data_IF_672474939036
#
_entry.id   IF_672474939036
#
_cell.length_a   1.000
_cell.length_b   1.000
_cell.length_c   1.000
_cell.angle_alpha   90.00
_cell.angle_beta   90.00
_cell.angle_gamma   90.00
#
_symmetry.space_group_name_H-M   'P 1'
#
loop_
_entity.id
_entity.type
_entity.pdbx_description
1 polymer ?
#
# COMPACT_ATOMS: atom_id res chain seq x y z
N UNK A 1 7.41 -12.15 4.05
CA UNK A 1 8.15 -13.37 4.55
C UNK A 1 8.46 -14.53 3.88
N UNK A 2 10.07 -15.01 3.62
CA UNK A 2 9.89 -16.62 2.96
C UNK A 2 9.67 -17.72 3.28
N UNK A 3 9.80 -17.65 5.14
CA UNK A 3 8.69 -18.42 5.88
C UNK A 3 7.35 -18.69 5.39
N UNK A 4 7.13 -17.95 4.84
CA UNK A 4 5.73 -18.05 4.51
C UNK A 4 5.38 -18.88 2.79
N UNK A 5 4.25 -19.23 2.84
CA UNK A 5 3.56 -20.19 1.34
C UNK A 5 3.54 -19.28 0.40
N UNK A 6 2.81 -19.39 -0.63
CA UNK A 6 2.19 -18.09 -1.74
C UNK A 6 0.99 -17.80 -0.98
N UNK A 7 0.26 -18.56 -0.55
CA UNK A 7 -1.23 -17.77 0.04
C UNK A 7 -1.14 -17.32 1.16
N UNK A 8 -0.20 -17.64 2.17
CA UNK A 8 0.25 -16.66 3.06
C UNK A 8 0.29 -15.13 3.00
N UNK A 9 1.50 -15.28 2.05
CA UNK A 9 2.05 -14.37 1.07
C UNK A 9 0.98 -13.09 0.60
N UNK A 10 0.16 -13.97 -0.10
CA UNK A 10 -1.25 -13.17 -0.84
C UNK A 10 -2.24 -12.49 0.14
N UNK A 11 -2.62 -13.45 1.52
CA UNK A 11 -3.51 -12.83 2.60
C UNK A 11 -2.92 -11.88 3.28
N UNK A 12 -1.70 -11.53 3.42
CA UNK A 12 -0.79 -10.47 4.15
C UNK A 12 -0.66 -9.50 3.00
N UNK A 13 -0.68 -9.54 1.62
CA UNK A 13 -0.52 -8.53 1.00
C UNK A 13 -2.34 -7.94 1.28
N UNK A 14 -3.24 -8.39 0.87
CA UNK A 14 -4.82 -8.51 0.87
C UNK A 14 -4.71 -8.04 2.01
N UNK A 15 -4.58 -7.92 3.44
CA UNK A 15 -4.70 -7.31 4.38
C UNK A 15 -4.13 -6.15 4.40
N UNK A 16 -3.05 -5.88 4.22
CA UNK A 16 -2.44 -4.58 4.23
C UNK A 16 -3.35 -3.22 2.63
N UNK A 17 -3.55 -3.99 1.92
CA UNK A 17 -4.52 -3.28 0.98
C UNK A 17 -5.70 -2.99 1.23
N UNK A 18 -6.31 -3.74 2.26
CA UNK A 18 -7.43 -3.22 2.79
C UNK A 18 -7.52 -2.47 3.71
N UNK A 19 -6.14 -2.76 4.56
CA UNK A 19 -5.87 -0.98 5.77
C UNK A 19 -5.18 -0.10 5.21
N UNK A 20 -4.91 0.01 4.31
CA UNK A 20 -3.71 1.33 4.01
C UNK A 20 -4.36 1.76 2.16
N UNK A 21 -5.20 0.86 1.38
CA UNK A 21 -6.18 1.60 0.66
C UNK A 21 -7.02 1.22 0.51
N UNK A 22 -8.31 -0.04 0.89
CA UNK A 22 -9.06 0.00 0.91
C UNK A 22 -9.83 -0.02 -0.35
N UNK A 23 -11.21 0.92 -0.35
CA UNK A 23 -11.77 1.31 -1.38
C UNK A 23 -11.33 2.68 -1.92
N UNK A 24 -10.26 3.36 -1.04
CA UNK A 24 -10.33 5.23 -1.03
C UNK A 24 -9.42 5.09 -2.89
N UNK A 25 -8.46 4.37 -3.05
CA UNK A 25 -7.52 4.24 -4.35
C UNK A 25 -7.73 3.69 -5.24
N UNK A 26 -7.87 3.67 -6.51
CA UNK A 26 -7.39 2.69 -7.61
C UNK A 26 -6.12 2.42 -7.45
N UNK A 27 -5.91 0.80 -7.72
CA UNK A 27 -4.68 -0.04 -7.47
C UNK A 27 -3.94 -1.08 -7.84
N UNK A 28 -3.06 -1.66 -8.54
CA UNK A 28 -2.83 -2.73 -8.87
C UNK A 28 -1.61 -3.53 -7.73
N UNK A 29 -1.36 -4.30 -7.75
CA UNK A 29 -0.45 -4.86 -7.42
C UNK A 29 0.00 -6.34 -8.23
N UNK A 30 1.30 -6.79 -7.76
CA UNK A 30 2.27 -8.50 -8.37
C UNK A 30 2.94 -8.28 -6.70
N UNK A 31 2.87 -9.47 -6.79
CA UNK A 31 3.99 -10.37 -5.59
C UNK A 31 5.07 -11.16 -6.63
N UNK A 32 6.15 -11.02 -6.51
CA UNK A 32 7.21 -11.69 -7.03
C UNK A 32 7.88 -12.50 -6.18
N UNK A 33 8.82 -13.80 -6.87
CA UNK A 33 9.61 -14.49 -5.70
C UNK A 33 10.66 -14.83 -6.49
N UNK A 34 11.44 -14.45 -7.06
CA UNK A 34 12.88 -14.72 -7.49
C UNK A 34 13.19 -15.12 -6.46
N UNK A 35 14.83 -15.34 -6.75
CA UNK A 35 15.85 -15.89 -5.62
C UNK A 35 16.87 -14.93 -5.39
N UNK A 36 17.29 -14.62 -4.12
CA UNK A 36 18.13 -13.48 -3.77
C UNK A 36 19.73 -13.99 -4.06
N UNK A 37 20.73 -13.20 -4.15
CA UNK A 37 21.80 -13.43 -3.49
C UNK A 37 22.57 -14.41 -3.04
N UNK A 38 21.86 -14.92 -1.71
CA UNK A 38 21.91 -15.67 -1.04
C UNK A 38 21.34 -17.02 -1.61
N UNK A 39 20.63 -17.22 -2.65
CA UNK A 39 20.30 -18.29 -3.35
C UNK A 39 18.95 -18.96 -2.89
N UNK A 40 18.52 -18.15 -1.90
CA UNK A 40 17.06 -18.64 -1.04
C UNK A 40 15.92 -17.49 -2.02
N UNK A 41 14.85 -17.57 -1.47
CA UNK A 41 13.54 -17.42 -2.03
C UNK A 41 13.48 -15.51 -1.28
N UNK A 42 13.40 -14.82 -2.69
CA UNK A 42 13.04 -13.54 -2.16
C UNK A 42 12.07 -12.41 -2.42
N UNK A 43 10.40 -13.06 -1.75
CA UNK A 43 9.50 -12.66 -1.89
C UNK A 43 9.18 -10.87 -1.55
N UNK A 44 8.68 -10.52 -2.86
CA UNK A 44 8.49 -8.84 -2.52
C UNK A 44 7.16 -8.53 -3.39
N UNK A 45 6.80 -7.45 -2.88
CA UNK A 45 5.36 -6.91 -3.70
C UNK A 45 5.39 -5.62 -4.49
N UNK A 46 5.20 -5.69 -5.51
CA UNK A 46 5.08 -4.18 -6.18
C UNK A 46 3.31 -3.56 -5.88
N UNK A 47 2.99 -2.79 -5.04
CA UNK A 47 1.85 -2.29 -4.99
C UNK A 47 1.87 -0.41 -5.47
N UNK A 48 1.24 -0.61 -6.90
CA UNK A 48 1.18 0.84 -7.41
C UNK A 48 -0.59 1.17 -7.22
N UNK A 49 -0.44 2.16 -6.58
CA UNK A 49 -1.74 3.28 -6.65
C UNK A 49 -1.90 4.47 -6.82
N UNK A 50 -2.72 5.51 -7.00
CA UNK A 50 -2.52 6.90 -6.93
C UNK A 50 -3.55 8.04 -6.07
N UNK A 51 -3.15 8.64 -5.04
CA UNK A 51 -3.55 9.05 -3.99
C UNK A 51 -4.77 10.42 -5.16
N UNK A 52 -5.85 9.44 -6.10
CA UNK A 52 -6.56 9.84 -6.51
C UNK A 52 -7.92 9.82 -5.73
N UNK A 53 -8.78 10.12 -4.87
CA UNK A 53 -10.07 9.80 -4.40
C UNK A 53 -10.86 9.14 -4.80
N UNK A 54 -11.69 7.86 -5.00
CA UNK A 54 -12.84 7.42 -5.70
C UNK A 54 -13.89 7.78 -5.06
N UNK A 55 -14.29 9.38 -5.28
CA UNK A 55 -15.29 9.61 -5.24
C UNK A 55 -16.62 9.19 -5.68
N UNK A 56 -16.75 8.59 -6.54
CA UNK A 56 -18.09 8.16 -7.30
C UNK A 56 -18.68 8.55 -8.37
N UNK A 57 -17.94 9.81 -9.03
CA UNK A 57 -17.69 10.66 -10.51
C UNK A 57 -17.18 9.59 -11.36
N UNK A 58 -17.80 9.12 -11.89
CA UNK A 58 -17.46 9.06 -13.68
C UNK A 58 -16.79 10.11 -14.59
N UNK A 59 -15.63 9.59 -14.75
CA UNK A 59 -14.47 10.47 -15.66
C UNK A 59 -13.84 9.76 -16.97
N UNK A 60 -14.26 10.25 -18.05
CA UNK A 60 -13.10 9.71 -18.59
C UNK A 60 -11.42 10.06 -18.29
N UNK A 61 -10.64 9.71 -18.97
CA UNK A 61 -8.99 9.79 -18.75
C UNK A 61 -8.77 10.85 -19.01
N UNK A 62 -9.08 11.62 -19.55
CA UNK A 62 -9.15 12.77 -20.13
C UNK A 62 -9.19 14.26 -19.22
N UNK A 63 -10.59 13.86 -18.29
CA UNK A 63 -10.78 14.10 -17.28
C UNK A 63 -10.07 14.30 -15.82
N UNK A 64 -10.05 12.87 -15.50
CA UNK A 64 -9.65 11.88 -14.15
C UNK A 64 -8.02 12.96 -13.35
N UNK A 65 -7.43 13.00 -14.25
CA UNK A 65 -5.97 13.94 -14.08
C UNK A 65 -6.29 14.97 -13.75
N UNK A 66 -7.45 15.56 -14.29
CA UNK A 66 -7.37 17.35 -14.48
C UNK A 66 -7.20 17.86 -12.95
N UNK A 67 -6.98 19.17 -12.67
CA UNK A 67 -7.11 19.76 -11.55
C UNK A 67 -8.74 19.63 -10.80
N UNK A 68 -9.15 19.43 -9.35
CA UNK A 68 -9.72 18.90 -8.71
C UNK A 68 -10.57 20.56 -8.68
N UNK A 69 -12.03 20.41 -9.04
CA UNK A 69 -12.90 21.93 -9.05
C UNK A 69 -13.41 21.46 -7.70
N UNK A 70 -13.38 22.36 -6.18
CA UNK A 70 -14.37 22.15 -5.29
C UNK A 70 -15.46 22.65 -5.50
N UNK A 71 -16.35 23.79 -6.14
CA UNK A 71 -17.21 23.92 -6.31
C UNK A 71 -18.07 22.76 -7.25
N UNK A 72 -17.71 22.54 -8.10
CA UNK A 72 -18.31 20.99 -9.11
C UNK A 72 -17.38 20.49 -9.30
N UNK A 73 -17.28 19.41 -8.37
CA UNK A 73 -16.24 17.84 -8.80
C UNK A 73 -16.24 17.37 -9.75
N UNK A 74 -17.86 17.13 -10.33
CA UNK A 74 -17.99 16.55 -11.56
C UNK A 74 -17.81 17.57 -12.88
N UNK A 75 -17.06 18.34 -12.86
CA UNK A 75 -16.81 19.10 -13.81
C UNK A 75 -15.07 19.42 -13.99
N UNK A 76 -14.50 18.65 -12.87
CA UNK A 76 -12.94 18.75 -12.63
C UNK A 76 -12.50 17.11 -12.60
N UNK A 77 -11.05 16.83 -12.89
CA UNK A 77 -10.44 15.74 -12.10
C UNK A 77 -10.89 15.44 -10.67
N UNK A 78 -10.68 14.01 -10.56
CA UNK A 78 -10.81 13.57 -8.95
C UNK A 78 -9.57 14.12 -7.96
N UNK A 79 -10.27 14.55 -6.82
CA UNK A 79 -9.74 15.18 -5.77
C UNK A 79 -8.31 14.31 -5.38
N UNK A 80 -6.65 14.82 -5.33
CA UNK A 80 -5.63 14.69 -4.96
C UNK A 80 -5.80 14.11 -3.50
N UNK A 81 -5.67 13.25 -2.55
CA UNK A 81 -5.71 13.24 -0.98
C UNK A 81 -4.40 13.49 -0.23
N UNK A 82 -3.39 13.78 -1.16
CA UNK A 82 -1.98 14.43 -0.33
C UNK A 82 -1.92 15.64 -0.55
N UNK A 83 -3.19 16.68 -0.98
CA UNK A 83 -2.76 18.20 -1.17
C UNK A 83 -2.74 18.84 0.18
N UNK A 84 -1.86 19.53 0.48
CA UNK A 84 -1.49 20.26 1.32
C UNK A 84 -0.69 19.93 2.48
N UNK A 85 -0.70 18.19 2.75
CA UNK A 85 0.50 17.68 3.32
C UNK A 85 1.65 18.43 3.17
N UNK A 86 2.41 18.87 4.53
CA UNK A 86 3.61 19.61 4.89
C UNK A 86 4.70 18.20 5.03
N UNK A 87 6.15 18.55 4.96
CA UNK A 87 7.66 17.84 4.66
C UNK A 87 7.16 16.78 5.89
N UNK A 88 7.13 17.23 6.96
CA UNK A 88 6.90 16.60 8.40
C UNK A 88 6.06 15.94 8.49
N UNK A 89 5.17 15.92 8.04
CA UNK A 89 3.47 14.97 8.27
C UNK A 89 3.71 14.02 7.09
N UNK A 90 4.42 13.90 5.94
CA UNK A 90 4.75 13.39 4.60
C UNK A 90 5.65 12.18 5.37
N UNK A 91 6.88 12.95 6.28
CA UNK A 91 7.99 11.96 6.71
C UNK A 91 7.34 10.75 7.67
N UNK A 92 6.29 11.54 8.35
CA UNK A 92 5.79 10.89 9.96
C UNK A 92 4.84 9.66 9.21
N UNK A 93 4.30 10.12 8.40
CA UNK A 93 2.95 9.33 7.23
C UNK A 93 4.23 7.86 6.95
N UNK A 94 5.18 8.07 6.54
CA UNK A 94 6.04 7.07 5.95
C UNK A 94 6.63 6.23 7.10
N UNK A 95 7.09 6.81 7.77
CA UNK A 95 7.68 5.82 9.61
C UNK A 95 6.32 5.31 9.87
N UNK A 96 5.15 5.98 9.87
CA UNK A 96 3.89 5.25 10.93
C UNK A 96 3.43 3.91 10.00
N UNK A 97 3.28 4.25 8.46
CA UNK A 97 3.26 3.48 7.56
C UNK A 97 3.99 1.79 7.91
N UNK A 98 5.69 1.98 7.87
CA UNK A 98 6.25 0.91 7.97
C UNK A 98 6.34 0.02 9.37
N UNK A 99 5.74 0.96 9.83
CA UNK A 99 5.20 0.42 11.30
C UNK A 99 4.20 -0.43 11.73
N UNK A 100 3.17 -0.28 10.46
CA UNK A 100 1.65 -0.69 10.40
C UNK A 100 2.11 -1.85 9.54
N UNK A 101 2.93 -1.79 8.87
CA UNK A 101 3.39 -3.08 7.89
C UNK A 101 4.35 -4.24 8.32
N UNK A 102 5.15 -3.68 9.50
CA UNK A 102 5.58 -4.62 10.46
C UNK A 102 4.63 -5.22 11.49
N UNK A 103 3.73 -4.28 11.97
CA UNK A 103 2.99 -5.13 13.20
C UNK A 103 1.98 -6.17 12.34
N UNK A 104 1.21 -6.01 11.34
CA UNK A 104 0.47 -6.49 10.48
C UNK A 104 1.26 -7.85 9.78
N UNK A 105 3.16 -7.98 9.52
CA UNK A 105 3.60 -8.99 9.12
C UNK A 105 3.45 -9.63 10.15
N UNK A 106 3.79 -9.44 11.19
CA UNK A 106 3.91 -10.13 12.67
C UNK A 106 2.74 -10.61 12.90
N UNK A 107 1.52 -10.38 13.01
CA UNK A 107 0.52 -10.93 13.58
C UNK A 107 0.08 -11.70 12.17
N UNK A 108 0.92 -12.40 10.95
CA UNK A 108 0.35 -13.24 10.14
C UNK A 108 1.37 -14.02 10.06
N UNK A 109 2.43 -13.38 11.20
CA UNK A 109 3.77 -14.97 11.18
C UNK A 109 3.23 -15.34 12.30
N UNK A 110 2.66 -14.92 13.56
CA UNK A 110 2.34 -15.53 14.54
C UNK A 110 0.71 -16.10 14.37
N UNK A 111 -0.25 -16.10 13.28
CA UNK A 111 -1.07 -16.76 12.76
C UNK A 111 -0.52 -17.86 12.40
N UNK A 112 0.21 -17.67 11.67
CA UNK A 112 0.51 -18.97 10.85
C UNK A 112 1.87 -19.87 11.60
N UNK A 113 1.86 -19.31 13.06
CA UNK A 113 2.83 -20.23 13.96
C UNK A 113 4.07 -20.25 13.42
N UNK A 114 4.14 -18.87 12.59
CA UNK A 114 6.32 -18.68 12.47
C UNK A 114 7.09 -18.18 13.85
N UNK A 115 8.01 -18.37 13.76
CA UNK A 115 8.76 -17.75 15.12
C UNK A 115 9.53 -16.66 14.89
N UNK A 116 9.54 -16.00 13.44
CA UNK A 116 10.04 -15.33 12.85
C UNK A 116 9.60 -13.82 13.37
N UNK A 117 9.89 -12.91 13.44
CA UNK A 117 9.65 -11.19 13.76
C UNK A 117 10.17 -10.61 13.01
N UNK A 118 9.51 -9.27 12.62
CA UNK A 118 10.48 -8.32 12.05
C UNK A 118 9.95 -6.99 12.20
N UNK A 119 11.17 -6.05 12.34
CA UNK A 119 11.34 -4.62 13.11
C UNK A 119 11.70 -3.81 11.92
N UNK A 120 11.01 -2.70 11.78
CA UNK A 120 11.33 -1.31 11.31
C UNK A 120 12.58 -1.00 11.35
N UNK A 121 13.15 -0.77 12.63
CA UNK A 121 14.21 0.23 12.96
C UNK A 121 15.34 -0.86 12.37
N UNK A 122 16.31 0.24 12.27
CA UNK A 122 17.90 -0.28 11.77
C UNK A 122 18.58 0.14 13.45
N UNK A 123 19.40 -0.65 14.09
CA UNK A 123 20.36 -0.23 14.79
C UNK A 123 21.83 0.62 14.23
#
# INVERSE_FOLDING_TARGET
>A
PREMNAEQRLELVEGFIQSEIGSKYPYQFAIHNPKAMDGNDQPHVHLMFNERLQDGIERDPEQYFKRYNSKNPERGGAKKDNTGKSYQERKTDIKDLRQRWADLCNSHLEKHQIDSRIDMRSY
#
